data_IF_270078481820
#
_entry.id   IF_270078481820
#
_cell.length_a   1.000
_cell.length_b   1.000
_cell.length_c   1.000
_cell.angle_alpha   90.00
_cell.angle_beta   90.00
_cell.angle_gamma   90.00
#
_symmetry.space_group_name_H-M   'P 1'
#
loop_
_entity.id
_entity.type
_entity.pdbx_description
1 polymer ?
#
# COMPACT_ATOMS: atom_id res chain seq x y z
N UNK A 1 33.47 8.15 9.22
CA UNK A 1 31.94 8.28 10.05
C UNK A 1 30.70 8.40 9.03
N UNK A 2 30.43 7.66 8.26
CA UNK A 2 29.02 7.65 7.79
C UNK A 2 28.06 6.35 7.65
N UNK A 3 27.26 6.51 8.83
CA UNK A 3 26.45 5.34 9.06
C UNK A 3 24.79 5.70 8.46
N UNK A 4 24.51 4.70 8.22
CA UNK A 4 23.26 4.43 8.18
C UNK A 4 21.86 5.28 7.13
N UNK A 5 21.97 5.30 5.98
CA UNK A 5 20.62 5.35 5.06
C UNK A 5 20.23 3.94 4.56
N UNK A 6 20.48 2.56 5.01
CA UNK A 6 19.85 1.71 4.77
C UNK A 6 18.20 1.71 5.15
N UNK A 7 17.36 1.44 4.23
CA UNK A 7 15.93 2.06 3.87
C UNK A 7 14.88 1.82 4.99
N UNK A 8 14.26 2.59 5.79
CA UNK A 8 13.29 1.91 7.13
C UNK A 8 12.36 0.57 6.07
N UNK A 9 12.66 0.59 4.87
CA UNK A 9 11.59 -0.99 4.14
C UNK A 9 12.36 -1.91 4.04
N UNK A 10 13.74 -1.74 4.11
CA UNK A 10 14.59 -3.51 4.17
C UNK A 10 13.88 -4.09 5.46
N UNK A 11 13.54 -4.10 6.19
CA UNK A 11 12.88 -4.61 7.23
C UNK A 11 11.67 -5.54 6.53
N UNK A 12 10.59 -4.55 5.46
CA UNK A 12 10.16 -5.54 5.34
C UNK A 12 9.96 -6.23 3.83
N UNK A 13 11.15 -6.03 2.91
CA UNK A 13 11.78 -6.95 2.11
C UNK A 13 11.62 -8.16 2.25
N UNK A 14 11.54 -9.31 2.74
CA UNK A 14 11.84 -10.60 2.74
C UNK A 14 11.98 -11.46 1.60
N UNK A 15 13.57 -12.24 1.98
CA UNK A 15 14.22 -12.95 1.16
C UNK A 15 13.59 -13.90 0.82
N UNK A 16 12.48 -14.38 0.35
CA UNK A 16 12.07 -15.72 -0.17
C UNK A 16 10.38 -15.14 -0.97
N UNK A 17 11.05 -15.18 -2.02
CA UNK A 17 9.67 -15.19 -3.10
C UNK A 17 8.34 -14.52 -2.28
N UNK A 18 8.20 -13.16 -2.07
CA UNK A 18 7.28 -12.67 -1.58
C UNK A 18 5.88 -12.56 -2.65
N UNK A 19 5.07 -13.56 -2.28
CA UNK A 19 4.00 -13.19 -3.18
C UNK A 19 3.51 -11.62 -2.51
N UNK A 20 3.38 -10.66 -3.96
CA UNK A 20 3.07 -9.19 -3.84
C UNK A 20 1.58 -9.35 -4.41
N UNK A 21 0.76 -8.71 -3.54
CA UNK A 21 -0.69 -8.54 -4.62
C UNK A 21 -0.48 -6.55 -4.88
N UNK A 22 -1.00 -6.32 -6.27
CA UNK A 22 -0.52 -4.81 -6.50
C UNK A 22 -1.66 -4.73 -7.28
N UNK A 23 -2.45 -3.15 -6.84
CA UNK A 23 -3.65 -2.60 -7.17
C UNK A 23 -2.93 -0.94 -8.08
N UNK A 24 -3.94 -0.97 -8.72
CA UNK A 24 -3.36 1.17 -9.21
C UNK A 24 -4.84 1.29 -9.66
N UNK A 25 -5.20 2.03 -9.47
CA UNK A 25 -6.10 2.99 -9.22
C UNK A 25 -7.63 1.85 -8.61
N UNK A 26 -7.61 0.80 -8.14
CA UNK A 26 -8.42 0.30 -7.45
C UNK A 26 -9.71 0.73 -6.95
N UNK A 27 -9.14 1.58 -6.13
CA UNK A 27 -10.08 2.34 -4.91
C UNK A 27 -10.53 3.96 -5.60
N UNK A 28 -11.83 3.75 -6.39
CA UNK A 28 -12.32 4.83 -7.16
C UNK A 28 -13.74 4.77 -6.85
N UNK A 29 -14.12 4.20 -5.99
CA UNK A 29 -15.84 4.07 -5.34
C UNK A 29 -16.16 3.55 -4.08
N UNK A 30 -17.06 3.68 -3.38
CA UNK A 30 -17.59 3.39 -1.98
C UNK A 30 -17.90 2.04 -2.01
N UNK A 31 -18.73 1.70 -3.01
CA UNK A 31 -19.61 0.41 -3.24
C UNK A 31 -18.45 -1.06 -3.14
N UNK A 32 -17.46 -1.07 -3.68
CA UNK A 32 -16.65 -2.03 -4.03
C UNK A 32 -15.43 -1.91 -2.82
N UNK A 33 -15.58 -1.13 -1.61
CA UNK A 33 -14.23 -0.94 -0.46
C UNK A 33 -14.43 -1.93 -0.29
N UNK A 34 -15.51 -2.52 0.89
CA UNK A 34 -15.30 -3.88 1.34
C UNK A 34 -15.18 -5.37 0.95
N UNK A 35 -15.51 -5.05 -0.06
CA UNK A 35 -15.31 -6.46 -1.11
C UNK A 35 -14.17 -6.59 -1.43
N UNK A 36 -13.36 -5.41 -1.84
CA UNK A 36 -11.98 -5.14 -2.09
C UNK A 36 -11.03 -5.99 -0.93
N UNK A 37 -11.31 -5.25 0.49
CA UNK A 37 -10.70 -5.86 1.44
C UNK A 37 -11.12 -7.27 1.93
N UNK A 38 -11.81 -7.33 1.65
CA UNK A 38 -12.30 -9.11 2.10
C UNK A 38 -11.55 -9.88 0.79
N UNK A 39 -11.39 -9.18 -0.79
CA UNK A 39 -10.50 -10.06 -1.53
C UNK A 39 -9.46 -10.05 -1.27
N UNK A 40 -8.80 -8.70 -0.75
CA UNK A 40 -7.19 -9.00 0.03
C UNK A 40 -6.98 -9.68 1.10
N UNK A 41 -7.96 -10.42 2.13
CA UNK A 41 -7.70 -11.10 2.94
C UNK A 41 -7.77 -12.19 2.76
N UNK A 42 -8.65 -12.87 1.36
CA UNK A 42 -8.20 -14.07 1.22
C UNK A 42 -7.17 -14.37 0.56
N UNK A 43 -6.72 -13.28 -0.19
CA UNK A 43 -5.58 -13.35 -1.21
C UNK A 43 -3.72 -13.27 -0.01
N UNK A 44 -4.08 -12.12 1.10
CA UNK A 44 -2.54 -12.50 1.51
C UNK A 44 -2.88 -13.19 2.59
N UNK A 45 -1.55 -13.55 2.79
CA UNK A 45 -0.98 -14.57 3.76
C UNK A 45 -0.47 -13.83 4.72
N UNK A 46 0.67 -14.35 5.82
CA UNK A 46 0.81 -13.73 6.39
C UNK A 46 2.20 -13.13 5.87
N UNK A 47 2.72 -13.47 5.47
CA UNK A 47 3.99 -13.18 4.17
C UNK A 47 3.89 -12.37 2.73
N UNK A 48 2.43 -11.83 2.96
CA UNK A 48 2.35 -11.35 1.55
C UNK A 48 2.07 -9.77 1.89
N UNK A 49 2.86 -8.97 1.23
CA UNK A 49 3.14 -7.63 1.17
C UNK A 49 1.76 -7.05 -0.25
N UNK A 50 1.54 -6.08 0.22
CA UNK A 50 -0.09 -5.16 -0.71
C UNK A 50 0.47 -4.07 -0.89
N UNK A 51 0.92 -3.33 -2.19
CA UNK A 51 0.96 -2.20 -2.52
C UNK A 51 -0.68 -1.74 -3.29
N UNK A 52 -0.93 -1.02 -3.21
CA UNK A 52 -2.13 0.03 -3.61
C UNK A 52 -1.80 1.71 -4.02
N UNK A 53 -1.82 1.55 -5.49
CA UNK A 53 -1.31 3.31 -5.92
C UNK A 53 -2.45 3.77 -6.49
N UNK A 54 -3.24 4.87 -6.03
CA UNK A 54 -4.18 5.74 -6.79
C UNK A 54 -4.30 7.41 -6.53
N UNK A 55 -4.13 7.38 -7.81
CA UNK A 55 -4.66 8.94 -7.87
C UNK A 55 -6.18 9.85 -7.12
N UNK A 56 -5.24 10.96 -6.12
CA UNK A 56 -6.07 11.50 -5.66
C UNK A 56 -6.91 11.94 -6.08
N UNK A 57 -8.45 11.43 -6.66
CA UNK A 57 -9.50 12.49 -7.01
C UNK A 57 -10.73 12.67 -6.01
N UNK A 58 -10.91 11.84 -5.16
CA UNK A 58 -11.85 11.83 -4.46
C UNK A 58 -11.32 11.23 -3.16
N UNK A 59 -10.72 12.39 -2.27
CA UNK A 59 -9.95 11.99 -0.63
C UNK A 59 -11.06 11.16 -0.08
N UNK A 60 -12.82 11.69 0.05
CA UNK A 60 -13.33 10.75 1.12
C UNK A 60 -13.67 9.30 0.55
N UNK A 61 -13.46 8.75 -0.53
CA UNK A 61 -13.55 7.42 -0.89
C UNK A 61 -11.75 6.70 -0.74
N UNK A 62 -11.32 7.58 -0.80
CA UNK A 62 -9.94 7.14 0.37
C UNK A 62 -9.29 7.04 1.27
N UNK A 63 -10.53 7.81 1.78
CA UNK A 63 -10.13 7.24 3.88
C UNK A 63 -10.67 6.36 3.84
N UNK A 64 -12.34 6.50 3.35
CA UNK A 64 -13.13 5.27 3.25
C UNK A 64 -12.24 3.83 3.20
N UNK A 65 -11.65 3.95 2.32
CA UNK A 65 -10.70 2.56 2.02
C UNK A 65 -9.35 2.52 3.52
N UNK A 66 -8.79 3.26 3.50
CA UNK A 66 -7.97 3.65 4.70
C UNK A 66 -8.16 3.11 6.05
N UNK A 67 -9.76 3.69 6.55
CA UNK A 67 -10.49 3.27 8.11
C UNK A 67 -10.78 2.04 7.80
N UNK A 68 -11.32 1.16 6.84
CA UNK A 68 -11.48 -0.25 6.28
C UNK A 68 -10.13 -1.09 6.74
N UNK A 69 -9.55 -0.50 6.16
CA UNK A 69 -8.25 -1.20 5.62
C UNK A 69 -7.19 -1.30 7.31
N UNK A 70 -6.97 0.22 7.71
CA UNK A 70 -6.53 0.08 8.97
C UNK A 70 -6.93 -1.01 10.01
N UNK A 71 -8.24 -1.56 9.69
CA UNK A 71 -8.53 -2.54 10.83
C UNK A 71 -7.88 -3.81 10.78
N UNK A 72 -7.86 -4.10 9.96
CA UNK A 72 -7.01 -5.46 9.15
C UNK A 72 -5.72 -5.67 8.79
N UNK A 73 -5.30 -4.63 8.13
CA UNK A 73 -3.62 -4.47 7.83
C UNK A 73 -2.66 -3.63 8.52
N UNK A 74 -1.72 -3.32 8.85
CA UNK A 74 -0.68 -2.34 9.09
C UNK A 74 -0.51 -1.69 8.10
N UNK A 75 -0.97 -0.36 8.00
CA UNK A 75 -0.76 0.71 6.64
C UNK A 75 0.33 1.72 6.89
N UNK A 76 1.23 1.17 5.66
CA UNK A 76 2.10 2.15 5.87
C UNK A 76 2.08 2.98 4.39
N UNK A 77 2.86 4.35 4.47
CA UNK A 77 2.50 5.31 3.09
C UNK A 77 4.23 5.38 2.77
N UNK A 78 4.00 5.58 1.35
CA UNK A 78 5.63 5.53 0.63
C UNK A 78 5.93 7.12 0.15
N UNK A 79 6.85 7.08 0.56
CA UNK A 79 7.23 8.63 0.19
C UNK A 79 7.72 9.04 -0.93
N UNK A 80 7.35 9.93 -1.58
CA UNK A 80 7.82 10.40 -2.80
C UNK A 80 9.24 10.38 -3.07
N UNK A 81 9.90 10.39 -2.08
CA UNK A 81 11.52 10.64 -2.62
C UNK A 81 11.96 8.79 -2.66
N UNK A 82 10.69 7.76 -2.24
CA UNK A 82 11.38 6.88 -2.35
C UNK A 82 11.13 5.97 -3.83
N UNK A 83 10.28 7.04 -4.67
CA UNK A 83 9.56 6.59 -5.65
C UNK A 83 10.85 7.48 -7.30
N UNK A 84 10.88 6.98 -8.41
CA UNK A 84 11.36 7.19 -9.33
C UNK A 84 11.30 8.33 -9.55
N UNK A 85 12.72 9.30 -9.91
CA UNK A 85 12.65 10.58 -10.04
C UNK A 85 11.57 11.16 -11.03
N UNK A 86 11.44 10.70 -12.14
CA UNK A 86 10.84 11.00 -13.10
C UNK A 86 9.26 10.66 -13.72
N UNK A 87 8.91 9.81 -12.37
CA UNK A 87 7.77 9.12 -12.43
C UNK A 87 6.78 9.14 -11.56
N UNK A 88 6.86 10.45 -10.87
CA UNK A 88 6.38 10.76 -9.28
C UNK A 88 5.35 12.15 -10.18
N UNK A 89 3.99 11.99 -9.25
CA UNK A 89 3.27 12.90 -9.12
C UNK A 89 2.90 12.87 -7.38
N UNK A 90 2.27 14.60 -7.38
CA UNK A 90 1.64 14.72 -6.01
C UNK A 90 0.20 14.53 -5.78
N UNK A 91 -0.08 14.17 -7.10
CA UNK A 91 -1.47 13.57 -6.93
C UNK A 91 -2.10 11.56 -7.02
N UNK A 92 -0.56 11.27 -6.73
CA UNK A 92 -0.87 9.43 -6.53
C UNK A 92 0.09 9.10 -5.21
N UNK A 93 -0.66 8.67 -4.57
CA UNK A 93 -0.37 8.16 -3.31
C UNK A 93 -0.06 6.60 -3.63
N UNK A 94 1.40 5.54 -2.97
CA UNK A 94 1.27 4.83 -2.30
C UNK A 94 1.00 4.10 -1.13
N UNK A 95 0.30 2.77 -1.07
CA UNK A 95 0.33 2.14 0.65
C UNK A 95 1.15 0.74 0.25
N UNK A 96 1.83 0.86 1.00
CA UNK A 96 2.31 -0.75 1.57
C UNK A 96 1.01 -1.01 2.96
N UNK A 97 0.83 -1.96 2.44
CA UNK A 97 -0.05 -3.10 3.75
C UNK A 97 0.53 -4.49 3.73
N UNK A 98 0.64 -4.97 5.14
CA UNK A 98 0.81 -5.90 5.47
C UNK A 98 -0.33 -5.87 6.70
N UNK A 99 -0.93 -7.50 6.75
CA UNK A 99 -1.78 -8.03 7.26
C UNK A 99 -1.59 -8.48 8.61
N UNK A 100 -2.35 -7.81 9.57
CA UNK A 100 -1.74 -7.77 11.22
C UNK A 100 -2.13 -9.49 11.85
#
# INVERSE_FOLDING_TARGET
>A
MERDRESCWQEYYCDCYDVSVVGSDVVYSEGPVLDLIDTLLKLCGSQTTVFIAGELRNDAVLEYFLEAAMKVFVVGRVEQSEWHPDYRSPRVVMYIMVRK
#
